data_IF_768927573559
#
_entry.id   IF_768927573559
#
_cell.length_a   1.000
_cell.length_b   1.000
_cell.length_c   1.000
_cell.angle_alpha   90.00
_cell.angle_beta   90.00
_cell.angle_gamma   90.00
#
_symmetry.space_group_name_H-M   'P 1'
#
loop_
_entity.id
_entity.type
_entity.pdbx_description
1 polymer ?
#
# COMPACT_ATOMS: atom_id res chain seq x y z
N UNK A 1 -5.66 11.68 -4.94
CA UNK A 1 -4.24 12.80 -4.18
C UNK A 1 -3.22 11.60 -3.67
N UNK A 2 -1.76 11.88 -3.64
CA UNK A 2 -0.93 11.19 -3.21
C UNK A 2 -0.42 11.62 -1.78
N UNK A 3 -0.20 10.84 -0.64
CA UNK A 3 -0.17 11.52 0.55
C UNK A 3 1.14 11.33 0.50
N UNK A 4 2.18 12.56 0.89
CA UNK A 4 3.54 12.08 0.97
C UNK A 4 4.08 12.80 2.32
N UNK A 5 5.12 13.09 2.22
CA UNK A 5 6.21 13.02 3.62
C UNK A 5 7.28 13.18 3.53
N UNK A 6 8.06 13.86 3.89
CA UNK A 6 9.59 14.52 4.09
C UNK A 6 10.05 14.26 4.86
N UNK A 7 11.47 13.69 4.77
CA UNK A 7 12.09 13.14 6.08
C UNK A 7 13.90 13.86 5.81
N UNK A 8 13.74 14.51 6.35
CA UNK A 8 15.16 14.95 6.81
C UNK A 8 15.91 15.51 8.18
N UNK A 9 16.86 15.78 8.69
CA UNK A 9 17.54 16.24 10.03
C UNK A 9 17.83 17.73 9.55
N UNK A 10 17.75 18.23 8.90
CA UNK A 10 17.58 19.65 8.39
C UNK A 10 16.55 20.56 8.40
N UNK A 11 15.72 21.23 9.60
CA UNK A 11 14.42 22.14 9.84
C UNK A 11 14.26 22.95 8.36
N UNK A 12 15.72 23.02 8.00
CA UNK A 12 15.54 24.32 6.63
C UNK A 12 14.82 23.33 5.33
N UNK A 13 15.57 22.28 5.47
CA UNK A 13 15.29 21.67 4.12
C UNK A 13 13.98 20.99 4.32
N UNK A 14 13.20 20.83 5.80
CA UNK A 14 12.11 20.18 5.55
C UNK A 14 11.03 21.34 5.40
N UNK A 15 11.42 22.66 5.77
CA UNK A 15 10.79 23.51 5.14
C UNK A 15 10.66 23.83 3.83
N UNK A 16 11.71 23.79 3.00
CA UNK A 16 11.63 24.01 1.50
C UNK A 16 10.74 22.70 1.00
N UNK A 17 10.66 21.55 1.43
CA UNK A 17 10.31 20.51 0.78
C UNK A 17 8.36 20.90 1.09
N UNK A 18 8.30 21.38 2.22
CA UNK A 18 6.95 21.37 2.67
C UNK A 18 6.79 22.43 1.62
N UNK A 19 6.96 23.77 1.58
CA UNK A 19 6.89 24.98 0.41
C UNK A 19 6.73 24.22 -0.95
N UNK A 20 7.70 23.33 -1.53
CA UNK A 20 7.44 22.72 -2.90
C UNK A 20 6.25 21.77 -2.88
N UNK A 21 6.15 21.33 -1.85
CA UNK A 21 5.07 20.27 -1.97
C UNK A 21 3.73 20.92 -2.07
N UNK A 22 3.48 21.70 -1.12
CA UNK A 22 2.47 22.84 -1.15
C UNK A 22 1.88 23.60 -2.33
N UNK A 23 2.96 23.40 -3.55
CA UNK A 23 2.68 24.17 -5.43
C UNK A 23 2.83 22.68 -6.39
N UNK A 24 2.60 21.69 -5.55
CA UNK A 24 2.41 20.50 -6.62
C UNK A 24 0.49 19.97 -5.83
N UNK A 25 -0.46 20.29 -6.80
CA UNK A 25 -1.25 20.26 -6.73
C UNK A 25 -2.28 18.35 -6.37
N UNK A 26 -1.48 17.78 -6.95
CA UNK A 26 -1.87 16.11 -6.53
C UNK A 26 -0.88 15.81 -5.68
N UNK A 27 0.04 16.21 -4.76
CA UNK A 27 0.53 15.73 -3.35
C UNK A 27 -0.67 16.54 -2.19
N UNK A 28 0.07 15.40 -1.54
CA UNK A 28 -0.89 15.73 0.05
C UNK A 28 -0.11 15.91 1.15
N UNK A 29 0.79 16.88 2.05
CA UNK A 29 1.39 16.74 2.86
C UNK A 29 1.22 16.03 4.27
N UNK A 30 1.66 14.86 4.43
CA UNK A 30 1.39 14.29 5.98
C UNK A 30 2.08 14.96 6.89
N UNK A 31 3.10 15.30 6.87
CA UNK A 31 3.95 15.77 7.64
C UNK A 31 5.94 15.52 7.10
N UNK A 32 6.26 16.26 7.95
CA UNK A 32 8.09 16.60 8.04
C UNK A 32 8.48 15.47 9.28
N UNK A 33 9.50 14.68 8.74
CA UNK A 33 10.01 14.01 10.07
C UNK A 33 11.34 14.28 9.90
N UNK A 34 12.18 14.14 11.37
CA UNK A 34 13.45 14.74 11.36
C UNK A 34 14.39 12.85 11.37
N UNK A 35 13.86 12.02 11.38
CA UNK A 35 14.49 10.81 11.87
C UNK A 35 14.22 9.91 11.35
N UNK A 36 14.28 8.35 11.07
CA UNK A 36 13.88 7.48 9.94
C UNK A 36 12.70 6.95 11.44
N UNK A 37 12.95 7.46 12.61
CA UNK A 37 11.74 6.45 13.82
C UNK A 37 10.86 7.31 13.61
N UNK A 38 10.59 8.96 13.24
CA UNK A 38 9.34 9.75 13.15
C UNK A 38 8.88 8.89 11.72
N UNK A 39 9.48 8.75 10.46
CA UNK A 39 8.70 8.40 9.54
C UNK A 39 7.86 6.93 9.27
N UNK A 40 8.87 5.79 10.04
CA UNK A 40 8.10 4.67 10.39
C UNK A 40 6.76 4.98 10.74
N UNK A 41 5.98 5.91 11.70
CA UNK A 41 4.96 6.00 12.47
C UNK A 41 4.04 6.38 11.45
N UNK A 42 4.04 7.04 10.07
CA UNK A 42 2.97 7.28 9.02
C UNK A 42 3.44 6.10 8.26
N UNK A 43 4.73 5.39 8.00
CA UNK A 43 4.66 4.12 7.59
C UNK A 43 3.88 3.19 8.08
N UNK A 44 4.01 2.85 9.09
CA UNK A 44 2.78 1.81 9.96
C UNK A 44 1.50 1.87 9.61
N UNK A 45 0.90 3.14 9.70
CA UNK A 45 -0.14 3.70 9.53
C UNK A 45 -0.57 3.35 8.26
N UNK A 46 0.06 3.24 7.12
CA UNK A 46 -0.08 3.10 5.80
C UNK A 46 -1.24 4.49 5.32
N UNK A 47 -0.54 5.48 5.62
CA UNK A 47 -1.03 6.60 5.24
C UNK A 47 -0.12 7.73 3.89
N UNK A 48 0.74 6.79 3.37
CA UNK A 48 2.34 7.40 2.95
C UNK A 48 2.16 6.39 1.49
N UNK A 49 1.94 7.22 0.96
CA UNK A 49 2.17 6.91 -1.15
C UNK A 49 3.50 7.19 -1.14
N UNK A 50 4.04 8.14 -0.56
CA UNK A 50 5.67 8.52 -1.43
C UNK A 50 6.37 9.14 -0.07
N UNK A 51 7.57 9.36 -0.18
CA UNK A 51 8.49 9.61 0.47
C UNK A 51 9.95 10.75 -0.31
N UNK A 52 9.73 11.94 0.42
CA UNK A 52 10.80 13.03 -0.24
C UNK A 52 11.93 12.42 1.15
N UNK A 53 13.14 11.32 0.74
CA UNK A 53 13.99 11.20 1.63
C UNK A 53 15.28 11.82 1.76
N UNK A 54 16.31 12.09 2.50
CA UNK A 54 17.49 12.63 2.82
C UNK A 54 18.12 11.24 2.93
N UNK A 55 18.89 10.83 2.45
CA UNK A 55 20.23 10.09 2.47
C UNK A 55 21.33 10.26 3.68
N UNK A 56 21.66 11.23 3.96
CA UNK A 56 22.36 11.42 4.82
C UNK A 56 21.91 11.63 6.37
N UNK A 57 21.43 11.11 7.06
CA UNK A 57 20.57 11.52 8.24
C UNK A 57 21.35 10.75 9.12
N UNK A 58 21.24 11.16 10.47
CA UNK A 58 22.32 10.87 11.70
C UNK A 58 22.18 9.92 12.39
N UNK A 59 21.05 9.25 12.59
CA UNK A 59 20.18 8.02 13.01
C UNK A 59 20.69 6.67 11.67
N UNK A 60 20.42 6.57 10.41
CA UNK A 60 20.28 5.67 9.44
C UNK A 60 20.88 6.63 8.46
N UNK A 61 21.22 6.20 7.38
CA UNK A 61 21.30 6.04 6.33
C UNK A 61 19.79 5.76 5.33
N UNK A 62 19.82 6.98 4.66
CA UNK A 62 18.42 6.74 3.79
C UNK A 62 17.99 5.43 2.81
N UNK A 63 19.05 5.29 2.36
CA UNK A 63 18.84 3.90 1.23
C UNK A 63 19.37 3.03 2.32
N UNK A 64 19.44 2.90 3.65
CA UNK A 64 19.80 1.55 4.49
C UNK A 64 18.33 1.35 5.13
N UNK A 65 17.94 2.70 5.39
CA UNK A 65 16.31 2.91 5.58
C UNK A 65 15.14 2.15 4.96
N UNK A 66 15.49 2.17 3.66
CA UNK A 66 14.31 1.75 2.70
C UNK A 66 15.29 0.48 2.46
N UNK A 67 15.83 -0.44 2.93
CA UNK A 67 16.65 -1.75 2.77
C UNK A 67 15.23 -2.36 3.74
N UNK A 68 15.27 -1.99 5.25
CA UNK A 68 14.04 -2.31 5.97
C UNK A 68 12.66 -2.48 5.76
N UNK A 69 12.38 -1.64 4.94
CA UNK A 69 10.88 -1.21 4.65
C UNK A 69 10.76 -2.62 3.61
N UNK A 70 9.58 -3.39 4.17
CA UNK A 70 8.98 -4.81 3.63
C UNK A 70 7.90 -4.18 2.38
N UNK A 71 7.69 -3.41 2.54
CA UNK A 71 6.78 -2.35 1.23
C UNK A 71 6.81 -0.83 0.92
N UNK A 72 8.25 -0.40 0.46
CA UNK A 72 8.70 0.73 0.38
C UNK A 72 7.14 1.95 -0.50
N UNK A 73 7.22 2.78 0.52
CA UNK A 73 6.28 4.01 -0.32
C UNK A 73 7.27 4.22 -1.62
N UNK A 74 6.82 4.97 -2.68
CA UNK A 74 7.72 5.55 -3.39
C UNK A 74 8.46 6.41 -2.95
N UNK A 75 9.98 6.54 -3.83
CA UNK A 75 10.71 6.95 -2.70
C UNK A 75 11.53 7.60 -3.96
N UNK A 76 11.75 9.04 -3.43
CA UNK A 76 12.74 10.52 -4.04
C UNK A 76 13.28 10.70 -2.95
N UNK A 77 14.48 10.39 -3.22
CA UNK A 77 15.94 10.69 -2.59
C UNK A 77 16.12 12.29 -2.63
N UNK A 78 16.84 12.72 -1.85
CA UNK A 78 17.20 14.40 -1.46
C UNK A 78 18.36 13.96 -0.97
N UNK A 79 19.59 14.72 -1.38
CA UNK A 79 21.32 14.36 -1.09
C UNK A 79 22.06 15.69 -1.72
N UNK A 80 22.85 15.56 -1.26
CA UNK A 80 23.84 16.59 -1.23
C UNK A 80 25.46 16.27 -2.26
N UNK A 81 25.35 14.62 -2.38
CA UNK A 81 26.34 14.42 -2.77
C UNK A 81 25.63 13.48 -4.13
N UNK A 82 26.52 13.60 -4.76
CA UNK A 82 26.32 12.62 -6.32
C UNK A 82 26.73 11.51 -6.55
N UNK A 83 27.59 10.84 -5.65
CA UNK A 83 27.90 9.68 -5.95
C UNK A 83 26.70 8.67 -5.40
N UNK A 84 25.62 9.45 -4.34
CA UNK A 84 25.31 7.84 -3.76
C UNK A 84 23.76 7.69 -5.31
N UNK A 85 23.87 8.56 -6.12
CA UNK A 85 22.91 8.35 -7.14
C UNK A 85 23.12 6.64 -8.10
N UNK A 86 24.61 6.18 -7.90
CA UNK A 86 24.56 4.92 -8.25
C UNK A 86 24.15 3.63 -7.38
N UNK A 87 24.61 3.81 -5.69
CA UNK A 87 23.73 3.08 -4.80
C UNK A 87 22.01 3.29 -5.00
N UNK A 88 21.37 3.87 -5.21
CA UNK A 88 20.16 4.22 -5.14
C UNK A 88 19.20 3.38 -6.34
N UNK A 89 20.00 3.45 -7.24
CA UNK A 89 19.80 2.44 -8.52
C UNK A 89 19.18 0.90 -8.08
N UNK A 90 19.88 0.71 -6.79
CA UNK A 90 19.56 -0.93 -6.19
C UNK A 90 17.75 -1.04 -4.99
N UNK A 91 17.85 0.91 -4.79
CA UNK A 91 16.62 0.18 -4.14
C UNK A 91 15.30 0.89 -4.75
N UNK A 92 14.79 0.46 -6.12
CA UNK A 92 14.38 1.55 -7.30
C UNK A 92 13.27 2.90 -6.36
N UNK A 93 14.18 3.40 -5.96
CA UNK A 93 13.65 4.76 -6.15
C UNK A 93 13.34 5.74 -7.57
N UNK A 94 12.56 6.77 -7.79
CA UNK A 94 12.14 6.88 -8.40
C UNK A 94 12.57 7.88 -9.33
N UNK A 95 13.17 9.20 -8.15
CA UNK A 95 14.16 10.27 -8.49
C UNK A 95 15.17 10.59 -7.53
N UNK A 96 16.21 11.08 -7.69
CA UNK A 96 17.16 11.62 -7.05
C UNK A 96 16.62 13.21 -7.03
N UNK A 97 16.86 14.45 -6.05
CA UNK A 97 17.35 15.36 -6.37
C UNK A 97 18.77 15.32 -5.13
N UNK A 98 19.35 16.36 -6.26
CA UNK A 98 20.91 16.90 -5.79
C UNK A 98 21.06 18.26 -5.33
N UNK A 99 20.76 18.54 -3.92
CA UNK A 99 21.20 19.35 -2.93
C UNK A 99 21.74 20.16 -3.28
N UNK A 100 22.30 21.60 -3.90
CA UNK A 100 20.47 22.40 -3.79
C UNK A 100 19.85 22.38 -5.24
N UNK A 101 18.32 22.01 -4.89
CA UNK A 101 17.81 21.85 -5.79
C UNK A 101 16.50 22.83 -6.09
N UNK A 102 16.09 23.48 -7.37
CA UNK A 102 14.82 24.71 -7.43
C UNK A 102 13.58 24.00 -7.69
N UNK A 103 12.64 24.69 -7.39
CA UNK A 103 11.04 23.78 -7.61
C UNK A 103 11.25 23.68 -8.72
N UNK A 104 11.56 23.71 -9.92
CA UNK A 104 11.70 23.09 -11.36
C UNK A 104 11.83 21.36 -11.25
N UNK A 105 13.18 20.88 -10.70
CA UNK A 105 13.63 20.21 -10.38
C UNK A 105 12.88 19.06 -9.27
N UNK A 106 12.40 19.45 -8.57
CA UNK A 106 11.21 19.08 -7.51
C UNK A 106 9.83 18.71 -8.23
N UNK A 107 9.43 19.39 -9.14
CA UNK A 107 7.98 18.72 -10.22
C UNK A 107 8.24 17.89 -10.98
N UNK A 108 9.73 17.99 -11.94
CA UNK A 108 9.74 16.75 -12.68
C UNK A 108 10.05 15.71 -11.86
N UNK A 109 10.43 15.71 -10.47
CA UNK A 109 10.49 14.35 -9.47
C UNK A 109 9.13 14.15 -8.82
N UNK A 110 8.25 14.72 -8.94
CA UNK A 110 6.92 14.84 -8.57
C UNK A 110 6.05 14.21 -9.51
N UNK A 111 6.30 14.43 -10.85
CA UNK A 111 5.65 13.96 -12.10
C UNK A 111 5.99 12.50 -12.30
N UNK A 112 7.46 11.97 -11.97
CA UNK A 112 7.66 10.92 -12.04
C UNK A 112 6.98 9.98 -11.08
N UNK A 113 7.03 10.46 -9.48
CA UNK A 113 6.22 10.04 -8.30
C UNK A 113 4.67 9.89 -8.59
N UNK A 114 3.84 10.81 -9.68
CA UNK A 114 2.92 10.14 -10.46
C UNK A 114 2.72 9.63 -11.25
N UNK A 115 3.45 9.37 -11.82
CA UNK A 115 3.17 8.53 -13.34
C UNK A 115 3.67 6.79 -12.47
N UNK A 116 4.19 6.83 -11.44
CA UNK A 116 4.60 5.46 -10.70
C UNK A 116 3.36 5.40 -9.81
N UNK A 117 2.73 6.27 -8.79
CA UNK A 117 1.75 6.39 -8.13
C UNK A 117 0.16 5.96 -9.06
N UNK A 118 0.22 5.93 -10.29
CA UNK A 118 -0.86 5.95 -11.43
C UNK A 118 -0.75 4.30 -12.11
N UNK A 119 1.10 3.85 -12.01
CA UNK A 119 1.14 2.78 -12.47
C UNK A 119 0.99 1.83 -11.65
N UNK A 120 1.10 2.50 -10.07
CA UNK A 120 0.33 0.93 -8.94
C UNK A 120 -1.03 1.06 -9.12
N UNK A 121 -1.61 1.70 -8.79
CA UNK A 121 -2.95 2.37 -9.00
C UNK A 121 -3.98 1.75 -10.00
N UNK A 122 -3.02 1.87 -11.51
CA UNK A 122 -3.67 1.46 -12.98
C UNK A 122 -3.31 0.14 -13.05
N UNK A 123 -2.59 -0.46 -12.21
CA UNK A 123 -2.72 -1.84 -12.27
C UNK A 123 -3.86 -2.25 -11.62
N UNK A 124 -4.16 -1.80 -10.84
CA UNK A 124 -5.59 -2.10 -10.05
C UNK A 124 -6.72 -2.32 -10.75
N UNK A 125 -6.79 -1.20 -12.07
CA UNK A 125 -7.78 -1.16 -13.27
C UNK A 125 -7.86 -1.76 -14.28
N UNK A 126 -6.47 -1.89 -15.15
CA UNK A 126 -6.44 -2.11 -16.17
C UNK A 126 -5.78 -4.22 -16.22
N UNK A 127 -6.73 -4.43 -17.25
CA UNK A 127 -6.77 -5.27 -18.07
C UNK A 127 -6.76 -6.70 -17.23
N UNK A 128 -7.82 -7.51 -17.75
CA UNK A 128 -8.16 -8.87 -17.62
C UNK A 128 -6.44 -9.62 -18.70
N UNK A 129 -5.76 -9.60 -17.88
CA UNK A 129 -4.62 -10.72 -18.80
C UNK A 129 -5.09 -11.78 -18.37
N UNK A 130 -5.65 -12.96 -18.74
CA UNK A 130 -5.87 -14.61 -17.99
C UNK A 130 -5.08 -14.74 -16.99
N UNK A 131 -4.08 -13.99 -16.14
CA UNK A 131 -3.35 -14.81 -14.92
C UNK A 131 -4.02 -13.72 -13.98
N UNK A 132 -4.77 -14.33 -13.63
CA UNK A 132 -5.45 -13.67 -12.32
C UNK A 132 -4.61 -14.28 -10.70
N UNK A 133 -3.55 -14.12 -11.00
CA UNK A 133 -2.33 -14.28 -10.00
C UNK A 133 -1.61 -13.28 -9.01
N UNK A 134 -1.32 -13.28 -7.82
CA UNK A 134 -0.49 -12.26 -7.06
C UNK A 134 0.83 -13.45 -6.67
N UNK A 135 1.78 -11.91 -6.77
CA UNK A 135 2.75 -12.92 -5.92
C UNK A 135 3.45 -12.29 -4.48
N UNK A 136 2.89 -13.19 -3.73
CA UNK A 136 3.36 -13.18 -2.52
C UNK A 136 4.96 -13.66 -1.83
N UNK A 137 5.55 -12.45 -0.85
CA UNK A 137 6.78 -12.90 -0.30
C UNK A 137 5.88 -13.43 0.90
N UNK A 138 6.86 -14.45 1.56
CA UNK A 138 6.93 -14.75 3.00
C UNK A 138 8.23 -15.14 3.41
N UNK A 139 8.66 -15.53 4.72
CA UNK A 139 10.05 -15.28 5.00
C UNK A 139 11.13 -16.03 4.66
N UNK A 140 11.05 -16.98 3.91
CA UNK A 140 11.63 -17.81 2.93
C UNK A 140 11.52 -17.62 1.27
N UNK A 141 10.53 -17.72 0.48
CA UNK A 141 10.22 -18.01 -0.65
C UNK A 141 9.17 -16.90 -1.21
N UNK A 142 8.71 -16.83 -2.26
CA UNK A 142 7.88 -15.97 -3.06
C UNK A 142 6.71 -17.13 -3.78
N UNK A 143 5.68 -16.83 -3.09
CA UNK A 143 4.52 -17.93 -3.77
C UNK A 143 3.38 -16.98 -4.30
N UNK A 144 3.80 -17.08 -5.57
CA UNK A 144 2.41 -17.28 -6.51
C UNK A 144 1.27 -17.66 -6.16
N UNK A 145 -0.48 -16.26 -6.42
CA UNK A 145 -1.55 -17.38 -5.69
C UNK A 145 -2.38 -16.86 -6.73
N UNK A 146 -2.93 -17.70 -7.18
CA UNK A 146 -4.45 -17.14 -7.96
C UNK A 146 -5.59 -16.31 -7.03
N UNK A 147 -6.19 -15.40 -7.38
CA UNK A 147 -7.01 -14.66 -6.60
C UNK A 147 -7.96 -14.97 -6.67
N UNK A 148 -8.44 -15.46 -7.32
CA UNK A 148 -9.47 -16.73 -7.61
C UNK A 148 -9.73 -17.48 -6.39
N UNK A 149 -8.78 -18.45 -6.20
CA UNK A 149 -8.64 -19.20 -5.25
C UNK A 149 -9.09 -18.97 -3.72
N UNK A 150 -8.81 -17.54 -3.76
CA UNK A 150 -8.72 -17.44 -2.18
C UNK A 150 -10.48 -17.20 -1.81
N UNK A 151 -10.58 -17.52 -0.64
CA UNK A 151 -11.77 -17.54 -0.15
C UNK A 151 -12.23 -16.18 0.76
N UNK A 152 -11.64 -16.08 1.60
CA UNK A 152 -11.69 -14.64 2.44
C UNK A 152 -9.82 -14.59 2.84
N UNK A 153 -10.10 -13.53 3.64
CA UNK A 153 -8.55 -12.60 3.91
C UNK A 153 -8.73 -12.18 5.41
N UNK A 154 -8.30 -13.10 6.65
CA UNK A 154 -8.73 -12.60 7.84
C UNK A 154 -6.96 -11.70 8.11
N UNK A 155 -7.30 -10.86 8.96
CA UNK A 155 -6.25 -9.47 9.50
C UNK A 155 -6.15 -10.24 10.77
N UNK A 156 -4.06 -10.35 10.89
CA UNK A 156 -3.69 -10.86 12.36
C UNK A 156 -2.53 -10.34 12.57
N UNK A 157 -2.98 -9.00 13.73
CA UNK A 157 -1.76 -7.41 13.89
C UNK A 157 -1.76 -7.04 12.60
N UNK A 158 -0.36 -7.49 12.11
CA UNK A 158 0.51 -7.52 11.56
C UNK A 158 0.79 -8.29 10.56
N UNK A 159 -0.28 -8.98 10.10
CA UNK A 159 0.33 -10.75 9.32
C UNK A 159 -1.45 -10.42 8.40
N UNK A 160 -1.94 -11.14 7.44
CA UNK A 160 -2.97 -11.74 6.65
C UNK A 160 -2.66 -13.01 6.54
N UNK A 161 -4.01 -13.59 6.57
CA UNK A 161 -3.96 -15.23 6.59
C UNK A 161 -4.85 -15.05 5.40
N UNK A 162 -4.72 -15.70 4.10
CA UNK A 162 -4.98 -15.91 3.32
C UNK A 162 -6.02 -17.25 3.16
N UNK A 163 -7.27 -17.58 3.28
CA UNK A 163 -7.87 -18.63 3.27
C UNK A 163 -8.09 -19.07 1.64
N UNK A 164 -7.49 -20.04 1.64
CA UNK A 164 -8.05 -20.76 -0.04
C UNK A 164 -8.66 -21.85 -0.24
N UNK A 165 -8.63 -21.82 -1.70
CA UNK A 165 -9.84 -23.14 -1.45
C UNK A 165 -9.25 -24.71 -1.48
N UNK A 166 -10.27 -26.05 -1.34
CA UNK A 166 -9.41 -27.07 -1.37
C UNK A 166 -8.87 -27.22 -0.19
N UNK A 167 -9.26 -26.97 0.95
CA UNK A 167 -8.27 -27.30 2.36
C UNK A 167 -7.02 -27.33 2.40
N UNK A 168 -6.55 -26.62 1.43
CA UNK A 168 -5.10 -25.91 1.59
C UNK A 168 -4.63 -25.03 2.91
N UNK A 169 -3.53 -25.31 3.44
CA UNK A 169 -3.00 -24.35 4.35
C UNK A 169 -3.20 -23.01 4.27
N UNK A 170 -3.96 -22.21 5.13
CA UNK A 170 -3.82 -20.61 4.81
C UNK A 170 -2.24 -19.87 4.77
N UNK A 171 -2.38 -19.47 3.71
CA UNK A 171 -0.92 -18.39 3.27
C UNK A 171 -0.91 -17.33 4.22
N UNK A 172 0.14 -17.23 5.35
CA UNK A 172 0.22 -15.98 6.02
C UNK A 172 1.08 -15.48 5.48
N UNK A 173 1.22 -14.18 5.33
CA UNK A 173 2.12 -13.01 4.48
C UNK A 173 1.89 -11.61 5.48
N UNK A 174 3.32 -11.13 5.71
CA UNK A 174 3.44 -9.51 6.16
C UNK A 174 3.26 -8.85 4.84
N UNK A 175 1.70 -8.04 5.52
CA UNK A 175 0.98 -7.31 4.23
C UNK A 175 0.13 -6.55 5.63
N UNK A 176 -0.11 -5.23 5.19
CA UNK A 176 -1.42 -4.20 5.29
C UNK A 176 -2.69 -4.90 4.96
N UNK A 177 -4.14 -4.65 5.60
CA UNK A 177 -5.18 -5.16 4.93
C UNK A 177 -5.40 -4.23 3.95
N UNK A 178 -5.59 -2.81 4.17
CA UNK A 178 -5.79 -1.34 3.02
C UNK A 178 -4.84 -1.51 1.99
N UNK A 179 -3.75 -2.37 1.96
CA UNK A 179 -2.51 -2.38 0.73
C UNK A 179 -3.33 -3.42 0.08
N UNK A 180 -3.36 -4.74 0.58
CA UNK A 180 -4.21 -6.07 -0.66
C UNK A 180 -5.31 -5.34 -1.12
N UNK A 181 -6.32 -4.60 -0.11
CA UNK A 181 -7.64 -4.11 -0.61
C UNK A 181 -7.70 -3.68 -1.48
N UNK A 182 -6.54 -2.36 -1.84
CA UNK A 182 -6.45 -1.53 -2.85
C UNK A 182 -6.03 -2.39 -4.55
N UNK A 183 -5.38 -3.96 -4.13
CA UNK A 183 -4.92 -4.91 -5.05
C UNK A 183 -5.76 -6.17 -5.93
N UNK A 184 -7.10 -5.88 -4.86
CA UNK A 184 -7.79 -7.03 -5.11
C UNK A 184 -8.42 -7.06 -6.17
N UNK A 185 -9.01 -7.85 -7.07
CA UNK A 185 -10.38 -7.51 -7.80
C UNK A 185 -11.46 -7.43 -7.57
N UNK A 186 -12.86 -6.55 -8.13
CA UNK A 186 -13.87 -6.07 -7.43
C UNK A 186 -15.30 -7.09 -6.92
N UNK A 187 -14.59 -8.29 -7.37
CA UNK A 187 -15.21 -9.10 -6.56
C UNK A 187 -14.82 -9.55 -4.98
N UNK A 188 -13.72 -8.65 -4.72
CA UNK A 188 -13.72 -8.86 -2.96
C UNK A 188 -14.26 -7.67 -2.58
N UNK A 189 -14.76 -7.56 -0.76
CA UNK A 189 -15.45 -6.56 -0.29
C UNK A 189 -15.17 -6.77 1.28
N UNK A 190 -14.58 -6.04 1.74
CA UNK A 190 -14.20 -5.43 3.21
C UNK A 190 -15.83 -5.29 4.10
N UNK A 191 -15.62 -6.69 4.37
CA UNK A 191 -16.90 -6.66 5.45
C UNK A 191 -16.79 -6.23 7.20
N UNK A 192 -15.33 -6.69 7.41
CA UNK A 192 -15.08 -6.16 8.53
C UNK A 192 -13.86 -5.61 9.05
N UNK A 193 -13.70 -4.91 10.19
CA UNK A 193 -12.04 -4.37 10.17
C UNK A 193 -11.11 -5.31 10.33
N UNK A 194 -11.05 -6.60 10.33
CA UNK A 194 -10.07 -8.00 9.94
C UNK A 194 -10.67 -9.12 9.10
N UNK A 195 -11.58 -8.65 8.11
CA UNK A 195 -11.71 -9.52 7.13
C UNK A 195 -11.76 -8.89 5.78
N UNK A 196 -11.49 -9.10 4.58
CA UNK A 196 -12.12 -8.90 3.16
C UNK A 196 -12.51 -10.67 2.81
N UNK A 197 -13.61 -10.57 1.62
CA UNK A 197 -14.38 -11.82 1.36
C UNK A 197 -14.86 -11.68 0.18
N UNK A 198 -14.04 -12.67 -0.65
CA UNK A 198 -14.57 -13.02 -2.06
C UNK A 198 -16.21 -12.94 -2.27
N UNK A 199 -17.22 -12.17 -2.88
CA UNK A 199 -18.39 -12.19 -2.72
C UNK A 199 -18.88 -13.45 -3.96
N UNK A 200 -17.97 -13.89 -4.93
CA UNK A 200 -17.97 -15.17 -5.45
C UNK A 200 -18.23 -16.24 -4.88
N UNK A 201 -17.63 -16.38 -3.45
CA UNK A 201 -17.81 -17.33 -2.76
C UNK A 201 -18.44 -17.62 -1.39
N UNK A 202 -19.71 -16.66 -1.62
CA UNK A 202 -20.70 -16.03 -0.58
C UNK A 202 -21.70 -17.81 -0.45
N UNK A 203 -22.03 -18.35 0.58
CA UNK A 203 -22.51 -19.25 0.13
C UNK A 203 -23.74 -18.88 0.73
N UNK A 204 -24.07 -18.38 1.95
CA UNK A 204 -24.96 -17.87 2.97
C UNK A 204 -25.11 -16.92 3.42
N UNK A 205 -25.86 -15.52 3.53
CA UNK A 205 -25.75 -14.51 4.46
C UNK A 205 -27.06 -14.74 5.32
N UNK A 206 -26.59 -14.65 6.23
CA UNK A 206 -27.61 -14.65 7.72
C UNK A 206 -27.26 -13.92 9.20
N UNK A 207 -28.26 -13.40 9.31
CA UNK A 207 -27.81 -12.68 11.32
C UNK A 207 -26.74 -11.84 10.87
N UNK A 208 -26.37 -10.86 9.82
CA UNK A 208 -25.01 -9.98 10.29
C UNK A 208 -24.10 -11.21 9.69
N UNK A 209 -23.83 -12.18 9.59
CA UNK A 209 -22.51 -13.15 9.74
C UNK A 209 -23.05 -13.44 8.00
N UNK A 210 -21.37 -13.97 7.34
CA UNK A 210 -21.12 -14.75 5.99
C UNK A 210 -20.82 -16.30 6.04
N UNK A 211 -20.99 -16.95 5.60
CA UNK A 211 -20.61 -18.13 5.41
C UNK A 211 -20.46 -18.37 4.33
N UNK A 212 -19.16 -18.73 4.35
CA UNK A 212 -17.85 -18.84 3.24
C UNK A 212 -18.58 -20.21 2.24
N UNK A 213 -17.75 -20.70 1.17
CA UNK A 213 -18.22 -22.35 0.39
C UNK A 213 -17.28 -23.02 1.72
N UNK A 214 -15.82 -22.21 1.92
CA UNK A 214 -15.08 -23.18 3.09
C UNK A 214 -15.83 -23.42 4.29
N UNK A 215 -16.89 -22.65 4.59
CA UNK A 215 -17.40 -22.99 5.61
C UNK A 215 -16.99 -22.34 6.95
N UNK A 216 -15.93 -21.02 6.62
CA UNK A 216 -15.90 -20.04 7.22
C UNK A 216 -17.06 -19.12 7.56
N UNK A 217 -16.96 -18.76 8.97
CA UNK A 217 -18.17 -17.79 9.38
C UNK A 217 -17.55 -16.67 9.54
N UNK A 218 -17.86 -15.62 9.08
CA UNK A 218 -17.34 -13.92 8.71
C UNK A 218 -18.40 -13.20 9.56
N UNK A 219 -17.89 -12.25 10.73
CA UNK A 219 -19.06 -11.53 11.14
C UNK A 219 -19.10 -9.95 9.67
N UNK A 220 -20.11 -9.58 9.62
CA UNK A 220 -20.32 -8.08 9.54
C UNK A 220 -19.89 -6.97 9.98
N UNK A 221 -19.02 -6.22 10.53
CA UNK A 221 -18.77 -5.01 10.91
C UNK A 221 -20.01 -3.47 10.64
N UNK A 222 -20.50 -3.23 11.73
CA UNK A 222 -21.52 -2.21 12.20
C UNK A 222 -20.62 -0.79 10.84
N UNK A 223 -19.69 -0.41 10.69
CA UNK A 223 -18.82 0.16 9.51
C UNK A 223 -19.07 0.30 7.83
N UNK A 224 -18.94 -1.87 7.45
CA UNK A 224 -19.54 -2.21 6.38
C UNK A 224 -20.47 -2.71 6.16
N UNK A 225 -21.91 -2.33 7.15
CA UNK A 225 -23.12 -3.20 7.13
C UNK A 225 -23.82 -2.79 5.68
N UNK A 226 -23.92 -1.04 5.67
CA UNK A 226 -24.56 -0.68 4.61
C UNK A 226 -24.19 -0.83 3.05
N UNK A 227 -22.74 -0.63 3.15
CA UNK A 227 -22.07 -1.06 1.48
C UNK A 227 -21.89 -2.46 1.48
N UNK A 228 -22.38 -3.47 2.29
CA UNK A 228 -22.43 -4.75 2.21
C UNK A 228 -24.11 -5.32 1.82
N UNK A 229 -24.65 -4.28 2.26
CA UNK A 229 -26.18 -4.32 2.06
C UNK A 229 -26.48 -3.99 0.64
N UNK A 230 -25.92 -3.04 0.11
CA UNK A 230 -26.33 -2.44 -1.44
C UNK A 230 -25.75 -3.58 -1.92
N UNK A 231 -24.63 -3.98 -1.69
CA UNK A 231 -24.17 -5.20 -2.86
C UNK A 231 -25.13 -6.06 -2.88
N UNK A 232 -25.59 -6.63 -1.67
CA UNK A 232 -26.67 -8.04 -1.93
C UNK A 232 -27.80 -7.41 -2.42
N UNK A 233 -28.63 -6.34 -1.91
CA UNK A 233 -29.55 -5.21 -2.67
C UNK A 233 -30.04 -5.40 -4.16
N UNK A 234 -28.30 -5.15 -4.74
CA UNK A 234 -28.28 -5.52 -6.05
C UNK A 234 -28.27 -6.60 -6.79
N UNK A 235 -28.15 -7.87 -6.34
CA UNK A 235 -28.05 -8.76 -6.53
C UNK A 235 -29.66 -10.15 -6.32
N UNK A 236 -30.43 -9.56 -5.53
CA UNK A 236 -31.48 -9.97 -5.36
C UNK A 236 -32.42 -9.74 -6.40
N UNK A 237 -33.15 -11.28 -6.76
CA UNK A 237 -33.58 -11.64 -7.93
C UNK A 237 -35.53 -12.27 -7.25
N UNK A 238 -35.64 -11.13 -6.04
CA UNK A 238 -37.19 -11.50 -5.67
C UNK A 238 -37.34 -10.81 -4.54
N UNK A 239 -38.57 -10.28 -4.38
CA UNK A 239 -39.03 -9.63 -3.45
C UNK A 239 -39.66 -10.60 -2.39
#
# INVERSE_FOLDING_TARGET
>A
MINCIAVDDEPLALKQLENYISQVPFLDFKGGCRCAAEAMKYIREDIVDAIFLDINMPDINGIDFVKTLVTPPIIVFTTAYADYAVEGFKVNAVDYLLKPFGLDEFRRAAEKVRAQYEQREGNSTAVADEDDSLFFKTDYKIVRVNVSSISCIEGMSEYLKLHMDGNVDPLVILLSMKKLEGRLPSYFMRVHKSYIINLRKIREVARGRVLMEDGTLIPVGDMYKEAFQAYLDSKFLGK
#
